data_IF_735487586982
#
_entry.id   IF_735487586982
#
_cell.length_a   1.000
_cell.length_b   1.000
_cell.length_c   1.000
_cell.angle_alpha   90.00
_cell.angle_beta   90.00
_cell.angle_gamma   90.00
#
_symmetry.space_group_name_H-M   'P 1'
#
loop_
_entity.id
_entity.type
_entity.pdbx_description
1 polymer ?
#
# COMPACT_ATOMS: atom_id res chain seq x y z
N UNK A 1 11.65 28.18 -17.45
CA UNK A 1 10.73 27.72 -16.54
C UNK A 1 11.70 26.81 -15.25
N UNK A 2 11.91 25.40 -16.30
CA UNK A 2 12.71 24.66 -14.56
C UNK A 2 14.12 25.71 -14.46
N UNK A 3 14.61 26.02 -15.27
CA UNK A 3 15.92 26.77 -15.20
C UNK A 3 15.83 27.88 -14.40
N UNK A 4 15.00 28.57 -14.42
CA UNK A 4 14.71 29.95 -13.40
C UNK A 4 13.77 29.76 -12.06
N UNK A 5 13.37 28.38 -11.75
CA UNK A 5 13.25 27.81 -10.87
C UNK A 5 13.80 27.31 -10.11
N UNK A 6 15.04 26.66 -10.45
CA UNK A 6 16.34 26.19 -10.38
C UNK A 6 17.31 27.55 -9.82
N UNK A 7 17.15 28.35 -10.31
CA UNK A 7 18.09 29.70 -9.21
C UNK A 7 17.55 30.43 -8.66
N UNK A 8 15.87 30.36 -8.71
CA UNK A 8 15.83 30.64 -7.27
C UNK A 8 15.85 29.73 -5.61
N UNK A 9 15.78 28.73 -6.43
CA UNK A 9 16.17 27.75 -5.25
C UNK A 9 17.53 27.46 -4.88
N UNK A 10 18.53 27.89 -5.71
CA UNK A 10 20.03 27.44 -5.43
C UNK A 10 20.06 29.09 -4.48
N UNK A 11 19.21 29.92 -4.87
CA UNK A 11 19.73 30.95 -4.29
C UNK A 11 19.78 31.08 -2.49
N UNK A 12 18.37 30.73 -2.60
CA UNK A 12 18.55 30.69 -1.08
C UNK A 12 18.70 28.97 -0.26
N UNK A 13 20.18 28.28 -1.20
CA UNK A 13 20.59 27.04 -0.66
C UNK A 13 19.30 25.98 -0.23
N UNK A 14 18.43 25.99 -0.81
CA UNK A 14 17.56 24.98 -0.37
C UNK A 14 17.81 23.63 -1.07
N UNK A 15 17.97 22.27 -0.96
CA UNK A 15 18.20 21.33 -1.26
C UNK A 15 16.30 20.92 -2.40
N UNK A 16 16.69 20.06 -3.68
CA UNK A 16 15.27 19.49 -4.13
C UNK A 16 15.32 18.34 -3.53
N UNK A 17 14.58 17.92 -2.92
CA UNK A 17 14.21 17.02 -2.66
C UNK A 17 13.47 15.04 -3.77
N UNK A 18 12.44 16.08 -4.73
CA UNK A 18 12.18 15.82 -5.51
C UNK A 18 12.07 16.58 -6.72
N UNK A 19 11.81 16.18 -7.45
CA UNK A 19 10.78 17.85 -9.08
C UNK A 19 9.92 16.78 -9.76
N UNK A 20 8.88 17.17 -10.13
CA UNK A 20 8.18 16.52 -11.24
C UNK A 20 7.23 17.76 -11.67
N UNK A 21 7.64 17.17 -13.35
CA UNK A 21 7.13 18.22 -14.67
C UNK A 21 6.02 17.69 -15.10
N UNK A 22 4.60 18.69 -15.01
CA UNK A 22 3.41 17.61 -15.36
C UNK A 22 2.93 18.80 -16.17
N UNK A 23 2.09 18.55 -16.91
CA UNK A 23 2.00 19.71 -18.50
C UNK A 23 1.07 20.84 -17.26
N UNK A 24 1.90 22.23 -17.69
CA UNK A 24 0.75 23.12 -16.75
C UNK A 24 1.18 23.49 -15.57
N UNK A 25 2.22 22.35 -14.95
CA UNK A 25 2.35 22.01 -13.20
C UNK A 25 3.68 21.75 -12.89
N UNK A 26 4.30 22.52 -11.97
CA UNK A 26 5.58 21.85 -11.69
C UNK A 26 5.57 21.72 -9.95
N UNK A 27 6.22 19.86 -9.50
CA UNK A 27 5.65 20.56 -8.14
C UNK A 27 7.35 20.22 -7.70
N UNK A 28 7.61 20.92 -6.35
CA UNK A 28 9.15 20.56 -5.92
C UNK A 28 8.71 19.90 -4.18
N UNK A 29 9.81 19.08 -4.41
CA UNK A 29 9.84 18.86 -3.09
C UNK A 29 11.10 19.32 -2.13
N UNK A 30 11.08 20.33 -1.52
CA UNK A 30 11.92 20.82 -0.65
C UNK A 30 12.10 20.95 0.51
N UNK A 31 13.85 20.37 0.81
CA UNK A 31 13.96 20.42 2.03
C UNK A 31 14.40 21.83 2.54
N UNK A 32 13.63 22.14 3.85
CA UNK A 32 13.68 23.74 4.54
C UNK A 32 13.07 24.05 5.54
N UNK A 33 13.74 23.89 6.74
CA UNK A 33 13.41 24.42 8.30
C UNK A 33 13.15 25.64 8.18
N UNK A 34 13.52 26.42 7.47
CA UNK A 34 13.19 27.79 7.69
C UNK A 34 11.96 28.45 6.95
N UNK A 35 11.55 28.86 7.92
CA UNK A 35 9.85 29.53 6.96
C UNK A 35 9.83 31.03 6.67
N UNK A 36 11.64 31.76 7.19
CA UNK A 36 11.92 32.80 6.26
C UNK A 36 12.49 32.66 4.85
N UNK A 37 12.80 32.03 5.06
CA UNK A 37 14.12 31.38 3.80
C UNK A 37 12.69 31.05 2.68
N UNK A 38 11.84 29.86 3.49
CA UNK A 38 10.99 29.44 2.99
C UNK A 38 9.35 30.60 2.30
N UNK A 39 9.26 31.44 2.55
CA UNK A 39 8.12 32.86 2.85
C UNK A 39 9.16 33.24 1.20
N UNK A 40 10.44 33.50 1.43
CA UNK A 40 11.20 34.07 0.75
C UNK A 40 11.43 33.75 -0.76
N UNK A 41 11.42 32.12 -0.67
CA UNK A 41 11.30 31.61 -1.94
C UNK A 41 10.01 31.47 -2.43
N UNK A 42 9.65 31.49 -1.83
CA UNK A 42 7.91 31.64 -2.73
C UNK A 42 7.30 32.59 -3.86
N UNK A 43 7.89 33.58 -3.28
CA UNK A 43 7.08 34.91 -3.32
C UNK A 43 8.35 34.85 -4.74
N UNK A 44 9.81 34.81 -4.75
CA UNK A 44 10.82 34.87 -5.61
C UNK A 44 10.06 33.85 -6.78
N UNK A 45 9.66 32.44 -6.48
CA UNK A 45 9.36 31.77 -7.70
C UNK A 45 8.34 32.37 -8.22
N UNK A 46 7.13 32.95 -7.86
CA UNK A 46 5.43 33.67 -8.03
C UNK A 46 6.00 35.10 -9.01
N UNK A 47 6.79 35.21 -8.63
CA UNK A 47 7.81 36.27 -9.75
C UNK A 47 8.34 36.21 -11.03
N UNK A 48 8.29 34.86 -11.35
CA UNK A 48 8.84 34.10 -12.51
C UNK A 48 7.69 34.47 -13.68
N UNK A 49 8.36 34.60 -14.44
CA UNK A 49 7.35 35.13 -16.05
C UNK A 49 6.88 33.73 -16.50
N UNK A 50 5.33 33.63 -16.59
CA UNK A 50 4.58 32.69 -16.56
C UNK A 50 3.89 31.79 -15.74
N UNK A 51 4.54 32.27 -14.52
CA UNK A 51 4.21 31.53 -13.29
C UNK A 51 3.27 32.02 -13.00
N UNK A 52 1.73 31.47 -13.04
CA UNK A 52 0.08 31.87 -12.37
C UNK A 52 0.32 31.94 -10.85
N UNK A 53 0.54 30.71 -10.65
CA UNK A 53 0.27 30.53 -9.02
C UNK A 53 1.51 29.85 -8.17
N UNK A 54 2.08 30.11 -7.30
CA UNK A 54 2.98 29.33 -6.52
C UNK A 54 2.28 28.59 -4.83
N UNK A 55 2.21 27.63 -4.78
CA UNK A 55 1.35 26.93 -3.11
C UNK A 55 2.49 26.17 -2.70
N UNK A 56 2.04 26.64 -1.12
CA UNK A 56 2.83 25.58 -0.41
C UNK A 56 1.46 24.63 -0.05
N UNK A 57 2.13 23.42 -0.49
CA UNK A 57 0.92 22.04 -0.31
C UNK A 57 1.84 21.54 1.00
N UNK A 58 1.22 21.68 2.42
CA UNK A 58 1.19 20.35 3.47
C UNK A 58 1.15 19.49 3.08
N UNK A 59 1.33 18.75 3.40
CA UNK A 59 0.97 16.97 3.44
C UNK A 59 0.18 17.00 4.86
N UNK A 60 -1.03 17.38 4.75
CA UNK A 60 -1.91 17.42 5.86
C UNK A 60 -2.74 16.38 5.32
N UNK A 61 -2.99 15.35 6.06
CA UNK A 61 -3.60 13.44 5.71
C UNK A 61 -4.88 13.81 6.88
N UNK A 62 -5.49 15.14 7.36
CA UNK A 62 -6.41 15.02 8.33
C UNK A 62 -7.71 14.76 7.60
N UNK A 63 -8.19 15.54 6.06
CA UNK A 63 -9.34 14.81 5.50
C UNK A 63 -9.20 13.56 5.67
N UNK A 64 -9.64 13.08 6.47
CA UNK A 64 -10.52 11.57 6.48
C UNK A 64 -12.45 11.96 6.44
N UNK A 65 -12.22 13.16 5.90
CA UNK A 65 -14.00 13.15 5.25
C UNK A 65 -14.46 12.33 4.60
N UNK A 66 -15.32 11.75 5.26
CA UNK A 66 -16.37 10.35 4.14
C UNK A 66 -16.34 10.96 2.79
N UNK A 67 -16.22 12.32 2.81
CA UNK A 67 -16.45 13.11 1.28
C UNK A 67 -14.85 13.06 0.05
N UNK A 68 -14.03 12.25 0.80
CA UNK A 68 -12.46 12.21 0.06
C UNK A 68 -12.50 10.99 -0.68
N UNK A 69 -12.63 10.72 -1.84
CA UNK A 69 -12.37 9.63 -2.40
C UNK A 69 -11.18 8.44 -2.35
N UNK A 70 -10.12 9.43 -1.63
CA UNK A 70 -9.27 8.46 -0.94
C UNK A 70 -9.26 8.00 -0.22
N UNK A 71 -10.39 7.83 1.36
CA UNK A 71 -10.25 8.21 2.32
C UNK A 71 -10.79 5.72 2.44
N UNK A 72 -10.83 5.44 1.19
CA UNK A 72 -10.47 3.88 1.23
C UNK A 72 -9.42 3.79 1.37
N UNK A 73 -8.33 4.11 0.88
CA UNK A 73 -6.59 4.07 1.03
C UNK A 73 -6.18 3.86 2.47
N UNK A 74 -6.22 2.97 3.17
CA UNK A 74 -5.95 3.05 4.41
C UNK A 74 -4.49 3.27 4.95
N UNK A 75 -3.90 3.53 5.73
CA UNK A 75 -2.43 4.14 6.36
C UNK A 75 -1.83 5.41 6.36
N UNK A 76 -1.06 5.75 7.38
CA UNK A 76 -0.20 6.74 7.61
C UNK A 76 1.37 6.85 7.40
N UNK A 77 1.32 6.33 6.94
CA UNK A 77 3.10 5.95 6.35
C UNK A 77 3.08 7.22 5.72
N UNK A 78 4.50 8.05 5.76
CA UNK A 78 4.97 8.81 4.73
C UNK A 78 5.21 8.35 3.32
N UNK A 79 5.45 7.13 2.85
CA UNK A 79 5.21 7.14 1.35
C UNK A 79 3.79 6.74 1.04
N UNK A 80 3.03 6.25 1.98
CA UNK A 80 1.93 6.00 1.23
C UNK A 80 0.96 7.75 0.89
N UNK A 81 1.14 8.46 2.27
CA UNK A 81 0.68 9.51 2.24
C UNK A 81 1.38 10.50 0.90
N UNK A 82 2.56 10.34 0.64
CA UNK A 82 3.20 10.63 -0.55
C UNK A 82 2.54 10.64 -2.32
N UNK A 83 2.39 8.92 -2.14
CA UNK A 83 1.61 8.79 -3.25
C UNK A 83 0.07 9.21 -3.13
N UNK A 84 -0.65 9.28 -2.45
CA UNK A 84 -2.15 9.55 -2.42
C UNK A 84 -1.69 11.14 -2.85
N UNK A 85 -1.34 12.13 -2.41
CA UNK A 85 -0.86 13.28 -2.55
C UNK A 85 -0.69 13.37 -4.16
N UNK A 86 -0.02 12.84 -4.92
CA UNK A 86 0.61 12.92 -6.05
C UNK A 86 -0.56 12.53 -6.82
N UNK A 87 -1.56 11.51 -6.40
CA UNK A 87 -2.38 11.05 -6.82
C UNK A 87 -3.77 12.27 -7.31
N UNK A 88 -4.13 12.59 -6.27
CA UNK A 88 -4.51 13.61 -6.10
C UNK A 88 -4.60 14.90 -6.91
N UNK A 89 -3.40 15.18 -6.86
CA UNK A 89 -2.44 16.62 -8.05
C UNK A 89 -2.88 16.37 -9.27
N UNK A 90 -2.75 14.71 -9.79
CA UNK A 90 -2.82 14.91 -11.00
C UNK A 90 -4.27 14.03 -11.31
N UNK A 91 -5.44 14.52 -10.34
CA UNK A 91 -6.36 14.07 -10.78
C UNK A 91 -7.21 14.63 -11.58
N UNK A 92 -7.18 16.18 -11.42
CA UNK A 92 -8.19 17.05 -12.25
C UNK A 92 -7.56 17.19 -13.92
N UNK A 93 -6.44 16.11 -13.81
CA UNK A 93 -5.69 16.31 -15.12
C UNK A 93 -6.02 15.19 -16.59
N UNK A 94 -6.22 15.34 -17.68
CA UNK A 94 -6.83 14.35 -18.71
C UNK A 94 -5.60 13.16 -18.68
N UNK A 95 -4.51 13.75 -18.41
CA UNK A 95 -3.43 13.11 -19.06
C UNK A 95 -3.56 11.84 -18.90
N UNK A 96 -2.81 10.22 -18.90
CA UNK A 96 -2.73 9.18 -18.99
C UNK A 96 -1.57 8.91 -17.96
N UNK A 97 -2.84 8.08 -16.80
CA UNK A 97 -2.12 7.74 -15.72
C UNK A 97 -1.09 6.17 -15.29
N UNK A 98 -0.12 6.06 -14.93
CA UNK A 98 0.53 4.90 -14.59
C UNK A 98 0.58 4.50 -13.62
N UNK A 99 -0.14 3.77 -13.37
CA UNK A 99 0.21 3.04 -11.38
C UNK A 99 0.83 1.75 -11.43
N UNK A 100 1.84 1.90 -10.82
CA UNK A 100 2.95 1.15 -10.98
C UNK A 100 2.98 0.77 -9.18
N UNK A 101 2.77 -0.88 -9.33
CA UNK A 101 3.00 -1.72 -8.34
C UNK A 101 2.88 -3.11 -7.89
N UNK A 102 3.42 -3.72 -7.03
CA UNK A 102 3.39 -5.10 -6.57
C UNK A 102 1.86 -5.29 -7.12
N UNK A 103 1.16 -7.01 -6.90
CA UNK A 103 -0.24 -6.97 -6.66
C UNK A 103 -0.40 -7.46 -5.55
N UNK A 104 -1.83 -6.90 -5.50
CA UNK A 104 -2.41 -6.75 -4.13
C UNK A 104 -1.95 -5.44 -3.14
N UNK A 105 -1.55 -4.26 -3.63
CA UNK A 105 -0.86 -2.72 -3.68
C UNK A 105 -2.38 -1.86 -3.07
N UNK A 106 -2.93 -2.32 -3.63
CA UNK A 106 -4.39 -1.34 -3.92
C UNK A 106 -4.49 -0.25 -5.40
N UNK A 107 -4.10 -1.18 -6.65
CA UNK A 107 -4.09 -0.28 -7.41
C UNK A 107 -5.24 0.24 -8.12
N UNK A 108 -6.25 -0.54 -7.74
CA UNK A 108 -7.66 -0.15 -7.92
C UNK A 108 -8.27 0.88 -6.84
N UNK A 109 -7.97 0.62 -6.06
CA UNK A 109 -8.46 1.95 -5.14
C UNK A 109 -8.22 3.24 -5.12
N UNK A 110 -6.98 3.13 -5.66
CA UNK A 110 -6.22 4.33 -6.18
C UNK A 110 -6.55 4.71 -7.59
N UNK A 111 -6.75 4.16 -8.77
CA UNK A 111 -7.44 4.32 -10.15
C UNK A 111 -9.27 4.75 -9.55
N UNK A 112 -9.97 4.24 -9.01
CA UNK A 112 -11.11 4.79 -8.59
C UNK A 112 -11.15 6.07 -8.06
N UNK A 113 -10.23 5.98 -6.74
CA UNK A 113 -10.36 7.55 -6.40
C UNK A 113 -9.77 8.62 -7.20
N UNK A 114 -8.60 8.20 -8.04
CA UNK A 114 -8.20 9.56 -9.12
C UNK A 114 -9.39 9.95 -9.73
N UNK A 115 -10.30 9.13 -10.59
CA UNK A 115 -11.28 9.14 -11.18
C UNK A 115 -12.12 10.02 -10.50
N UNK A 116 -12.49 9.42 -9.63
CA UNK A 116 -13.87 10.16 -8.48
C UNK A 116 -13.36 11.55 -8.12
N UNK A 117 -12.08 12.06 -7.69
CA UNK A 117 -11.67 13.17 -7.70
C UNK A 117 -11.08 14.13 -8.73
N UNK A 118 -11.82 13.45 -10.14
CA UNK A 118 -11.78 13.82 -11.58
C UNK A 118 -12.67 15.17 -11.96
N UNK A 119 -12.86 15.60 -12.70
CA UNK A 119 -13.79 16.46 -13.67
C UNK A 119 -14.99 15.07 -14.25
N UNK A 120 -14.10 13.82 -14.32
CA UNK A 120 -15.46 12.74 -14.90
C UNK A 120 -15.89 12.17 -14.02
N UNK A 121 -15.85 12.61 -12.77
CA UNK A 121 -16.03 11.71 -10.99
C UNK A 121 -17.44 11.27 -10.92
N UNK A 122 -18.17 11.99 -11.55
CA UNK A 122 -19.68 11.62 -11.62
C UNK A 122 -20.04 11.25 -13.06
N UNK A 123 -19.14 10.52 -13.99
CA UNK A 123 -19.75 9.78 -14.88
C UNK A 123 -19.22 8.32 -14.43
N UNK A 124 -19.45 7.39 -15.76
CA UNK A 124 -19.04 5.72 -15.45
C UNK A 124 -17.76 5.83 -15.15
N UNK A 125 -17.04 5.10 -14.04
CA UNK A 125 -16.18 4.27 -14.44
C UNK A 125 -15.61 2.94 -15.27
N UNK A 126 -15.25 2.68 -15.87
CA UNK A 126 -14.73 1.15 -16.76
C UNK A 126 -13.25 0.30 -16.62
N UNK A 127 -13.20 -0.34 -15.36
CA UNK A 127 -12.29 -1.01 -15.01
C UNK A 127 -12.23 -2.36 -15.90
N UNK A 128 -10.81 -2.64 -16.60
CA UNK A 128 -10.49 -4.23 -17.23
C UNK A 128 -9.48 -4.78 -16.74
N UNK A 129 -9.42 -5.97 -16.10
CA UNK A 129 -8.47 -6.42 -16.44
C UNK A 129 -7.64 -7.41 -17.51
N UNK A 130 -6.86 -7.01 -18.07
CA UNK A 130 -5.81 -7.46 -19.32
C UNK A 130 -5.80 -8.86 -19.24
N UNK A 131 -5.50 -9.36 -18.12
CA UNK A 131 -4.67 -10.50 -17.93
C UNK A 131 -5.79 -11.92 -17.68
N UNK A 132 -7.00 -11.02 -16.97
CA UNK A 132 -7.92 -12.01 -17.22
C UNK A 132 -8.96 -12.84 -18.52
N UNK A 133 -8.71 -11.93 -19.57
CA UNK A 133 -9.43 -12.58 -20.53
C UNK A 133 -8.34 -12.85 -21.61
N UNK A 134 -8.34 -13.96 -22.60
CA UNK A 134 -8.12 -14.45 -23.66
C UNK A 134 -7.58 -13.13 -24.78
N UNK A 135 -6.53 -13.32 -25.15
CA UNK A 135 -6.40 -12.14 -26.47
C UNK A 135 -7.23 -11.59 -27.02
N UNK A 136 -7.90 -12.57 -28.06
CA UNK A 136 -8.76 -12.26 -29.25
C UNK A 136 -10.27 -12.25 -28.51
N UNK A 137 -10.47 -12.22 -27.14
CA UNK A 137 -11.69 -11.99 -26.48
C UNK A 137 -11.24 -10.25 -26.12
N UNK A 138 -10.28 -9.95 -25.33
CA UNK A 138 -9.38 -8.85 -24.65
C UNK A 138 -10.32 -7.57 -25.93
N UNK A 139 -9.70 -8.42 -27.14
CA UNK A 139 -9.36 -7.39 -27.86
C UNK A 139 -11.21 -6.79 -28.40
N UNK A 140 -11.71 -7.70 -28.61
CA UNK A 140 -12.99 -8.01 -29.24
C UNK A 140 -13.54 -7.12 -27.67
N UNK A 141 -13.64 -7.11 -26.89
CA UNK A 141 -13.63 -6.58 -25.72
C UNK A 141 -13.79 -4.90 -25.39
N UNK A 142 -12.43 -5.00 -25.16
CA UNK A 142 -11.44 -3.41 -25.74
C UNK A 142 -12.20 -2.31 -26.81
N UNK A 143 -12.27 -3.11 -28.03
CA UNK A 143 -12.60 -2.53 -29.17
C UNK A 143 -14.05 -2.52 -29.95
N UNK A 144 -14.26 -3.50 -29.39
CA UNK A 144 -15.26 -3.99 -30.51
C UNK A 144 -15.20 -5.06 -31.68
N UNK A 145 -16.39 -5.24 -32.17
CA UNK A 145 -16.34 -5.79 -33.55
C UNK A 145 -17.44 -5.60 -34.84
N UNK A 146 -17.40 -5.29 -36.02
CA UNK A 146 -18.21 -5.53 -36.61
C UNK A 146 -19.00 -6.91 -36.51
N UNK A 147 -20.04 -6.81 -37.75
CA UNK A 147 -20.76 -7.98 -38.00
C UNK A 147 -19.67 -8.75 -39.14
N UNK A 148 -19.61 -10.25 -39.02
CA UNK A 148 -18.89 -10.79 -40.07
C UNK A 148 -17.30 -10.62 -39.72
N UNK A 149 -17.27 -10.23 -38.66
CA UNK A 149 -15.53 -10.10 -38.25
C UNK A 149 -14.70 -11.17 -38.12
N UNK A 150 -15.46 -12.26 -37.19
CA UNK A 150 -14.71 -13.52 -37.18
C UNK A 150 -15.97 -14.57 -37.23
N UNK A 151 -15.81 -16.10 -37.40
CA UNK A 151 -16.89 -17.38 -36.84
C UNK A 151 -17.44 -17.42 -35.38
N UNK A 152 -18.64 -16.64 -35.31
CA UNK A 152 -19.34 -16.71 -34.53
C UNK A 152 -19.74 -14.85 -33.68
N UNK A 153 -19.15 -14.12 -34.57
CA UNK A 153 -19.30 -12.80 -34.26
C UNK A 153 -21.02 -12.28 -34.56
N UNK A 154 -21.66 -11.61 -33.74
CA UNK A 154 -23.37 -11.29 -33.40
C UNK A 154 -23.39 -10.54 -34.68
N UNK A 155 -24.61 -11.11 -35.20
CA UNK A 155 -25.21 -10.21 -36.33
C UNK A 155 -25.61 -8.93 -35.49
N UNK A 156 -24.49 -7.31 -36.48
CA UNK A 156 -24.91 -6.10 -36.38
C UNK A 156 -23.79 -6.06 -35.15
N UNK A 157 -22.41 -6.72 -35.14
CA UNK A 157 -21.76 -6.47 -34.51
C UNK A 157 -22.10 -6.02 -32.98
N UNK A 158 -20.84 -5.42 -32.15
CA UNK A 158 -20.78 -5.15 -30.52
C UNK A 158 -19.57 -3.82 -30.63
N UNK A 159 -20.35 -3.07 -30.04
CA UNK A 159 -19.34 -1.81 -29.46
C UNK A 159 -18.30 -1.84 -29.05
N UNK A 160 -16.85 -1.67 -28.64
CA UNK A 160 -16.36 -1.60 -27.63
C UNK A 160 -16.34 -0.94 -26.52
N UNK A 161 -15.46 -1.15 -25.34
CA UNK A 161 -15.32 -0.87 -24.00
C UNK A 161 -15.27 0.89 -24.13
N UNK A 162 -13.79 1.09 -25.00
CA UNK A 162 -13.22 1.76 -25.14
C UNK A 162 -14.35 3.39 -26.41
N UNK A 163 -15.41 2.47 -26.85
CA UNK A 163 -16.49 3.51 -27.76
C UNK A 163 -17.37 3.73 -26.76
N UNK A 164 -17.77 2.70 -25.76
CA UNK A 164 -19.03 2.63 -24.63
C UNK A 164 -18.32 4.12 -23.56
N UNK A 165 -17.27 3.93 -23.16
CA UNK A 165 -16.13 4.42 -22.12
C UNK A 165 -16.82 6.18 -22.72
N UNK A 166 -17.04 6.74 -23.47
CA UNK A 166 -16.65 7.89 -23.92
C UNK A 166 -16.88 8.75 -23.28
N UNK A 167 -16.32 9.70 -22.94
CA UNK A 167 -16.21 10.92 -22.63
C UNK A 167 -16.07 10.66 -20.91
N UNK A 168 -15.83 9.32 -20.47
CA UNK A 168 -15.41 8.65 -19.75
C UNK A 168 -14.37 8.21 -19.28
N UNK A 169 -14.18 7.65 -17.95
CA UNK A 169 -12.30 6.59 -17.71
C UNK A 169 -12.74 5.24 -17.79
N UNK A 170 -11.78 5.12 -18.39
CA UNK A 170 -10.84 3.34 -18.55
C UNK A 170 -10.22 3.22 -17.84
N UNK A 171 -9.83 1.98 -16.60
CA UNK A 171 -9.21 1.47 -15.91
C UNK A 171 -8.30 0.62 -16.68
N UNK A 172 -7.34 0.54 -16.67
CA UNK A 172 -6.55 -0.56 -17.75
C UNK A 172 -5.64 -1.08 -16.55
N UNK A 173 -6.26 -2.66 -15.94
CA UNK A 173 -5.24 -3.27 -15.02
C UNK A 173 -4.16 -4.25 -15.54
N UNK A 174 -3.13 -4.87 -15.34
CA UNK A 174 -2.09 -5.31 -16.09
C UNK A 174 -2.12 -4.83 -17.19
N UNK A 175 -1.73 -4.27 -17.92
CA UNK A 175 -1.52 -3.70 -19.04
C UNK A 175 -0.12 -4.70 -19.69
N UNK A 176 0.91 -4.85 -18.78
CA UNK A 176 1.72 -5.37 -19.24
C UNK A 176 1.47 -6.99 -19.54
N UNK A 177 0.47 -7.43 -19.91
CA UNK A 177 -0.13 -8.61 -20.27
C UNK A 177 -0.72 -8.81 -21.61
N UNK A 178 -0.65 -7.49 -22.63
CA UNK A 178 -1.22 -6.71 -23.60
C UNK A 178 -0.26 -8.07 -24.31
N UNK A 179 -0.89 -8.80 -25.61
CA UNK A 179 -0.04 -9.10 -26.73
C UNK A 179 0.36 -7.75 -27.74
N UNK A 180 1.19 -7.90 -28.74
CA UNK A 180 1.98 -6.86 -29.44
C UNK A 180 0.94 -5.92 -30.18
N UNK A 181 0.02 -7.05 -30.42
CA UNK A 181 -1.18 -6.56 -31.39
C UNK A 181 -1.82 -5.62 -30.96
N UNK A 182 -2.18 -5.93 -29.78
CA UNK A 182 -3.61 -5.37 -28.94
C UNK A 182 -2.99 -3.82 -28.35
N UNK A 183 -1.72 -4.18 -27.93
CA UNK A 183 -0.84 -2.80 -27.87
C UNK A 183 -0.97 -1.76 -29.20
N UNK A 184 -0.55 -2.52 -30.37
CA UNK A 184 -0.51 -1.79 -31.52
C UNK A 184 -2.07 -0.93 -31.67
N UNK A 185 -2.87 -1.29 -31.31
CA UNK A 185 -4.62 -0.94 -31.44
C UNK A 185 -4.82 0.08 -30.54
N UNK A 186 -3.71 -0.39 -29.16
CA UNK A 186 -4.52 0.89 -28.12
C UNK A 186 -3.34 1.88 -28.55
N UNK A 187 -2.31 1.90 -28.78
CA UNK A 187 -1.50 3.30 -29.16
C UNK A 187 -2.12 4.10 -30.37
N UNK A 188 -2.65 3.42 -31.36
CA UNK A 188 -3.88 4.30 -31.89
C UNK A 188 -4.93 4.96 -31.53
N UNK A 189 -5.49 4.12 -30.48
CA UNK A 189 -6.65 5.05 -30.15
C UNK A 189 -5.81 6.32 -29.05
N UNK A 190 -4.81 5.94 -28.33
CA UNK A 190 -4.17 7.29 -27.65
C UNK A 190 -3.48 8.41 -28.29
N UNK A 191 -2.67 7.83 -29.62
CA UNK A 191 -2.73 8.53 -30.64
C UNK A 191 -3.59 9.56 -31.04
N UNK A 192 -4.43 9.33 -31.41
CA UNK A 192 -6.13 9.42 -32.69
C UNK A 192 -6.80 9.66 -31.83
N UNK A 193 -7.08 9.36 -30.41
CA UNK A 193 -8.30 9.84 -30.31
C UNK A 193 -9.62 9.19 -31.03
N UNK A 194 -9.36 8.22 -31.42
CA UNK A 194 -10.00 7.20 -32.70
C UNK A 194 -10.16 5.69 -32.32
N UNK A 195 -11.54 4.81 -32.30
CA UNK A 195 -12.09 3.98 -32.53
C UNK A 195 -11.97 3.52 -33.66
N UNK A 196 -11.17 1.86 -34.12
CA UNK A 196 -12.00 1.15 -35.38
C UNK A 196 -12.06 -0.22 -34.79
N UNK A 197 -13.44 -0.44 -34.74
CA UNK A 197 -13.84 -2.20 -34.34
C UNK A 197 -13.54 -2.92 -35.50
N UNK A 198 -13.58 -4.07 -35.06
CA UNK A 198 -12.38 -5.20 -35.59
C UNK A 198 -13.22 -6.15 -36.28
N UNK A 199 -12.70 -5.98 -37.96
CA UNK A 199 -13.00 -5.92 -39.18
C UNK A 199 -13.68 -5.11 -40.06
N UNK A 200 -13.88 -4.33 -39.09
CA UNK A 200 -14.08 -2.50 -39.99
C UNK A 200 -13.08 -1.52 -40.50
N UNK A 201 -13.74 -0.58 -41.04
CA UNK A 201 -12.85 0.53 -41.77
C UNK A 201 -12.99 1.68 -41.40
N UNK A 202 -14.58 1.86 -40.38
CA UNK A 202 -14.88 3.37 -39.88
C UNK A 202 -14.27 3.92 -38.79
N UNK A 203 -13.67 4.68 -38.74
CA UNK A 203 -13.15 5.38 -37.70
C UNK A 203 -14.06 5.94 -36.61
N UNK A 204 -14.31 5.80 -35.54
CA UNK A 204 -14.97 6.99 -34.67
C UNK A 204 -13.77 7.91 -33.85
N UNK A 205 -14.38 8.68 -33.48
CA UNK A 205 -14.17 9.57 -32.29
C UNK A 205 -14.57 9.09 -31.10
N UNK A 206 -13.15 9.41 -30.01
CA UNK A 206 -13.65 9.08 -28.75
C UNK A 206 -12.65 9.98 -27.92
N UNK A 207 -13.44 10.31 -26.73
CA UNK A 207 -13.09 11.59 -25.61
C UNK A 207 -12.84 10.61 -24.60
N UNK A 208 -12.00 9.81 -24.36
CA UNK A 208 -11.48 8.44 -22.71
C UNK A 208 -10.53 9.01 -22.41
N UNK A 209 -10.61 9.09 -21.07
CA UNK A 209 -9.53 9.12 -19.86
C UNK A 209 -9.06 7.87 -19.63
N UNK A 210 -7.55 7.44 -19.69
CA UNK A 210 -7.00 6.20 -19.58
C UNK A 210 -5.81 6.55 -18.31
N UNK A 211 -6.22 5.65 -16.97
CA UNK A 211 -5.58 5.19 -16.15
C UNK A 211 -5.36 3.64 -16.30
N UNK A 212 -3.81 3.26 -16.42
CA UNK A 212 -3.34 1.94 -16.80
C UNK A 212 -2.25 1.39 -15.70
N UNK A 213 -2.44 0.15 -14.87
CA UNK A 213 -1.54 -0.03 -13.95
C UNK A 213 -0.85 -1.60 -14.56
N UNK A 214 0.33 -1.55 -13.96
CA UNK A 214 0.73 -2.74 -14.14
C UNK A 214 1.46 -3.25 -12.94
N UNK A 215 2.32 -4.31 -12.54
CA UNK A 215 3.21 -5.16 -12.07
C UNK A 215 4.16 -5.60 -12.29
N UNK A 216 3.90 -5.10 -13.55
CA UNK A 216 5.53 -5.60 -14.39
C UNK A 216 6.40 -4.52 -14.93
N UNK A 217 7.85 -4.69 -14.97
CA UNK A 217 8.91 -3.84 -15.16
C UNK A 217 8.71 -3.62 -16.68
N UNK A 218 7.60 -2.36 -17.19
CA UNK A 218 7.38 -2.02 -19.15
C UNK A 218 9.18 -1.71 -19.69
N UNK A 219 9.97 -0.90 -18.78
CA UNK A 219 10.99 -0.56 -19.39
C UNK A 219 11.93 -1.76 -19.77
N UNK A 220 12.08 -2.63 -18.62
CA UNK A 220 12.59 -4.26 -19.15
C UNK A 220 12.03 -4.83 -20.65
N UNK A 221 10.38 -5.30 -19.99
CA UNK A 221 10.07 -5.45 -21.39
C UNK A 221 10.06 -4.85 -22.95
N UNK A 222 10.31 -3.58 -22.78
CA UNK A 222 10.62 -2.70 -24.23
C UNK A 222 12.01 -3.51 -25.05
N UNK A 223 13.28 -3.16 -23.84
CA UNK A 223 14.26 -3.41 -23.86
C UNK A 223 14.24 -5.50 -24.55
N UNK A 224 13.13 -6.18 -24.09
CA UNK A 224 13.11 -7.74 -24.42
C UNK A 224 12.14 -7.60 -25.49
N UNK A 225 11.39 -6.73 -26.04
CA UNK A 225 10.54 -6.48 -27.23
C UNK A 225 9.19 -7.34 -26.94
N UNK A 226 8.81 -7.49 -25.76
CA UNK A 226 7.30 -7.73 -25.41
C UNK A 226 6.95 -6.73 -25.19
N UNK A 227 7.20 -5.40 -25.17
CA UNK A 227 6.31 -4.43 -24.89
C UNK A 227 6.99 -2.88 -26.25
N UNK A 228 6.17 -2.33 -26.90
CA UNK A 228 6.27 -1.39 -27.86
C UNK A 228 6.81 -0.07 -26.79
N UNK A 229 8.05 0.47 -27.59
CA UNK A 229 8.76 1.41 -26.93
C UNK A 229 7.48 2.62 -27.24
N UNK A 230 7.16 3.20 -28.49
CA UNK A 230 6.12 4.14 -28.22
C UNK A 230 4.78 3.81 -27.48
N UNK A 231 3.66 2.65 -27.17
CA UNK A 231 3.24 2.72 -25.91
C UNK A 231 3.40 2.69 -24.69
N UNK A 232 4.14 2.35 -24.35
CA UNK A 232 5.10 2.64 -23.21
C UNK A 232 5.47 4.41 -22.73
N UNK A 233 5.81 4.88 -23.93
CA UNK A 233 6.05 6.46 -23.63
C UNK A 233 4.54 7.34 -23.38
N UNK A 234 3.45 6.50 -24.41
CA UNK A 234 2.09 7.25 -24.11
C UNK A 234 1.39 7.17 -22.97
N UNK A 235 1.83 5.58 -22.58
CA UNK A 235 1.43 5.58 -20.98
C UNK A 235 1.89 6.21 -19.86
N UNK A 236 3.28 6.29 -19.91
CA UNK A 236 4.25 6.57 -18.63
C UNK A 236 3.93 8.03 -19.34
N UNK A 237 2.89 8.87 -18.94
CA UNK A 237 2.94 10.46 -19.14
C UNK A 237 3.24 10.60 -17.10
N UNK A 238 2.21 10.11 -16.48
CA UNK A 238 2.01 10.26 -15.51
C UNK A 238 2.18 9.31 -14.16
N UNK A 239 3.68 8.63 -14.16
CA UNK A 239 4.10 7.76 -13.24
C UNK A 239 3.59 7.67 -11.71
N UNK A 240 2.94 6.88 -11.25
CA UNK A 240 2.59 6.87 -9.34
C UNK A 240 3.12 5.46 -9.17
N UNK A 241 4.03 5.44 -8.50
CA UNK A 241 4.74 4.46 -7.75
C UNK A 241 3.89 4.16 -6.37
N UNK A 242 2.83 3.00 -6.36
CA UNK A 242 2.61 2.71 -5.12
C UNK A 242 3.36 1.59 -4.46
N UNK A 243 3.32 1.97 -3.31
CA UNK A 243 4.29 1.31 -2.07
C UNK A 243 3.94 -0.35 -1.64
N UNK A 244 4.84 -0.90 -1.75
CA UNK A 244 4.48 -2.26 -0.91
C UNK A 244 4.52 -1.89 0.12
N UNK A 245 3.71 -3.34 0.78
CA UNK A 245 3.09 -3.44 2.28
C UNK A 245 4.31 -3.21 3.07
N UNK A 246 5.02 -3.73 2.51
CA UNK A 246 6.49 -4.08 3.78
C UNK A 246 7.65 -2.73 3.21
N UNK A 247 7.39 -1.60 2.74
CA UNK A 247 7.74 -0.44 2.61
C UNK A 247 6.90 0.51 3.51
N UNK A 248 5.57 0.00 3.35
CA UNK A 248 4.87 0.57 4.85
C UNK A 248 4.25 0.24 5.92
N UNK A 249 5.28 -0.85 6.63
CA UNK A 249 5.24 -1.55 8.08
C UNK A 249 4.61 -0.85 8.67
N UNK A 250 4.74 0.17 9.15
CA UNK A 250 3.98 1.23 10.16
C UNK A 250 2.49 1.30 10.18
N UNK A 251 2.15 0.92 8.75
CA UNK A 251 0.57 0.92 8.54
C UNK A 251 -0.16 -0.22 8.62
N UNK A 252 0.81 -1.64 8.64
CA UNK A 252 -0.24 -2.91 9.16
C UNK A 252 -1.20 -3.24 10.32
N UNK A 253 -0.47 -2.62 11.12
CA UNK A 253 -1.45 -2.35 13.04
C UNK A 253 -2.75 -1.84 12.34
N UNK A 254 -2.85 -0.39 11.54
CA UNK A 254 -3.90 0.43 11.36
C UNK A 254 -4.98 -0.76 10.59
N UNK A 255 -4.24 -1.26 9.66
CA UNK A 255 -4.95 -2.68 8.35
C UNK A 255 -5.48 -3.82 9.06
N UNK A 256 -4.52 -4.10 9.65
CA UNK A 256 -4.56 -5.20 10.89
C UNK A 256 -6.53 -5.47 11.42
N UNK A 257 -6.22 -3.94 11.97
CA UNK A 257 -7.63 -3.77 12.83
C UNK A 257 -8.76 -3.38 12.45
N UNK A 258 -8.41 -2.47 11.12
CA UNK A 258 -9.59 -2.76 9.92
C UNK A 258 -9.98 -4.06 9.61
N UNK A 259 -9.37 -4.69 9.14
CA UNK A 259 -10.13 -5.91 8.22
C UNK A 259 -10.84 -6.68 9.24
N UNK A 260 -9.94 -7.20 10.57
CA UNK A 260 -10.71 -7.37 11.66
C UNK A 260 -11.78 -7.03 12.46
N UNK A 261 -11.80 -5.82 12.58
CA UNK A 261 -13.54 -5.38 12.46
C UNK A 261 -14.20 -5.48 11.31
N UNK A 262 -14.18 -5.42 9.83
CA UNK A 262 -14.54 -5.47 8.86
C UNK A 262 -15.25 -7.13 8.73
N UNK A 263 -14.33 -7.62 8.73
CA UNK A 263 -14.48 -9.45 8.62
C UNK A 263 -15.54 -9.96 9.84
N UNK A 264 -15.58 -9.66 11.08
CA UNK A 264 -15.62 -9.98 12.59
C UNK A 264 -17.22 -9.46 12.11
N UNK A 265 -16.96 -8.47 11.86
CA UNK A 265 -18.92 -7.31 11.75
C UNK A 265 -19.46 -8.13 10.21
N UNK A 266 -18.58 -8.14 9.33
CA UNK A 266 -19.75 -9.32 8.00
C UNK A 266 -19.72 -10.95 8.26
N UNK A 267 -19.40 -11.36 9.19
CA UNK A 267 -19.25 -12.68 9.72
C UNK A 267 -20.44 -13.06 10.87
N UNK A 268 -20.49 -11.86 11.55
CA UNK A 268 -21.90 -12.19 12.53
C UNK A 268 -20.82 -12.77 13.91
N UNK A 269 -19.52 -12.08 13.83
CA UNK A 269 -18.64 -13.35 14.79
C UNK A 269 -18.57 -11.95 15.92
N UNK A 270 -18.75 -12.39 17.43
CA UNK A 270 -17.71 -11.43 18.28
C UNK A 270 -16.75 -10.42 17.86
N UNK A 271 -16.26 -9.03 18.22
CA UNK A 271 -15.26 -8.79 18.11
C UNK A 271 -14.19 -10.05 18.24
N UNK A 272 -13.16 -9.55 17.50
CA UNK A 272 -11.49 -10.09 17.71
C UNK A 272 -10.58 -9.41 18.10
N UNK A 273 -9.51 -9.49 18.90
CA UNK A 273 -8.56 -9.22 18.96
C UNK A 273 -7.35 -9.40 18.77
N UNK A 274 -6.52 -9.45 18.64
CA UNK A 274 -4.89 -9.77 18.36
C UNK A 274 -3.94 -9.90 19.58
N UNK A 275 -3.06 -10.93 19.45
CA UNK A 275 -2.72 -10.52 20.51
C UNK A 275 -1.25 -9.75 20.32
N UNK A 276 -0.31 -9.22 20.91
CA UNK A 276 0.69 -8.70 20.78
C UNK A 276 1.90 -9.10 19.95
N UNK A 277 1.91 -10.19 20.50
CA UNK A 277 2.69 -11.92 19.55
C UNK A 277 2.31 -11.98 17.56
N UNK A 278 1.03 -12.02 17.59
CA UNK A 278 0.72 -11.92 16.54
C UNK A 278 0.84 -10.68 15.80
N UNK A 279 0.73 -9.80 16.44
CA UNK A 279 0.66 -8.07 15.73
C UNK A 279 2.09 -7.97 15.21
N UNK A 280 3.02 -8.13 16.50
CA UNK A 280 4.34 -8.48 16.25
C UNK A 280 4.56 -9.42 15.15
N UNK A 281 4.55 -10.27 14.42
CA UNK A 281 4.52 -11.51 14.20
C UNK A 281 3.75 -10.75 12.42
N UNK A 282 2.75 -9.81 12.36
CA UNK A 282 2.32 -9.52 11.04
C UNK A 282 3.07 -8.12 10.64
N UNK A 283 3.55 -7.30 11.14
CA UNK A 283 4.86 -6.11 11.03
C UNK A 283 6.15 -6.28 10.63
N UNK A 284 6.37 -7.81 10.89
CA UNK A 284 7.64 -8.15 10.68
C UNK A 284 7.83 -9.21 9.19
N UNK A 285 7.14 -9.46 9.24
CA UNK A 285 6.47 -10.59 7.42
C UNK A 285 6.45 -9.29 6.29
N UNK A 286 7.51 -10.03 5.07
CA UNK A 286 7.65 -9.65 4.03
C UNK A 286 5.93 -9.49 2.95
N UNK A 287 5.15 -9.84 3.25
CA UNK A 287 4.09 -9.69 2.52
C UNK A 287 4.09 -9.79 1.08
N UNK A 288 4.44 -10.76 0.33
CA UNK A 288 4.66 -11.02 -1.21
C UNK A 288 3.32 -10.82 -1.34
N UNK A 289 2.27 -10.70 -0.91
CA UNK A 289 0.88 -10.60 -1.92
C UNK A 289 0.19 -9.49 -1.39
N UNK A 290 1.08 -8.36 -0.76
CA UNK A 290 0.67 -7.11 0.30
C UNK A 290 -0.43 -7.03 0.55
N UNK A 291 -1.53 -6.55 0.83
CA UNK A 291 -2.66 -6.19 1.56
C UNK A 291 -3.95 -6.98 1.45
N UNK A 292 -3.35 -7.61 0.07
CA UNK A 292 -4.53 -8.84 -0.53
C UNK A 292 -4.53 -9.68 0.49
N UNK A 293 -3.24 -10.35 0.40
CA UNK A 293 -2.81 -11.28 1.44
C UNK A 293 -2.80 -11.29 3.08
N UNK A 294 -2.47 -10.20 3.82
CA UNK A 294 -3.00 -9.51 4.24
C UNK A 294 -4.67 -9.87 5.34
N UNK A 295 -5.35 -8.94 4.01
CA UNK A 295 -6.62 -9.19 4.23
C UNK A 295 -7.32 -10.67 4.57
N UNK A 296 -6.53 -11.69 3.28
CA UNK A 296 -7.05 -12.86 3.26
C UNK A 296 -6.14 -13.74 4.63
N UNK A 297 -5.52 -13.20 5.19
CA UNK A 297 -4.65 -13.96 6.80
C UNK A 297 -5.97 -13.56 7.42
N UNK A 298 -6.52 -12.18 7.76
CA UNK A 298 -7.21 -11.90 8.46
C UNK A 298 -8.16 -12.60 8.87
N UNK A 299 -8.76 -12.51 7.76
CA UNK A 299 -10.17 -13.48 7.30
C UNK A 299 -10.30 -14.90 7.85
N UNK A 300 -9.38 -15.36 7.12
CA UNK A 300 -9.22 -16.73 7.73
C UNK A 300 -8.85 -17.15 9.10
N UNK A 301 -8.12 -16.43 10.08
CA UNK A 301 -8.21 -16.46 11.06
C UNK A 301 -9.12 -15.80 12.28
N UNK A 302 -10.36 -15.12 11.58
CA UNK A 302 -11.52 -15.08 12.33
C UNK A 302 -12.48 -16.08 11.66
N UNK A 303 -12.36 -16.71 10.39
CA UNK A 303 -13.18 -17.89 10.42
C UNK A 303 -12.11 -19.62 11.68
N UNK A 304 -11.13 -19.60 11.54
CA UNK A 304 -10.56 -20.80 12.29
C UNK A 304 -10.43 -20.48 13.78
N UNK A 305 -10.62 -19.63 14.47
CA UNK A 305 -10.09 -19.01 15.69
C UNK A 305 -12.05 -19.68 16.22
N UNK A 306 -12.46 -20.27 17.02
CA UNK A 306 -13.63 -20.28 17.68
C UNK A 306 -13.47 -19.20 19.08
N UNK A 307 -12.34 -18.85 19.52
CA UNK A 307 -12.40 -17.83 20.39
C UNK A 307 -12.24 -16.23 20.14
N UNK A 308 -12.44 -15.36 21.05
CA UNK A 308 -12.34 -14.05 20.85
C UNK A 308 -10.41 -13.63 20.58
N UNK A 309 -9.78 -14.18 20.70
CA UNK A 309 -8.37 -13.93 20.65
C UNK A 309 -7.78 -14.49 19.87
N UNK A 310 -7.17 -13.88 18.56
CA UNK A 310 -6.39 -14.27 18.02
C UNK A 310 -4.56 -14.48 18.14
N UNK A 311 -4.24 -15.41 18.31
CA UNK A 311 -2.45 -15.68 18.09
C UNK A 311 -1.89 -16.35 17.10
N UNK A 312 -0.29 -16.33 17.08
CA UNK A 312 0.08 -16.40 16.38
C UNK A 312 -0.07 -17.98 15.66
N UNK A 313 -0.23 -18.47 16.30
CA UNK A 313 -0.84 -19.90 15.50
C UNK A 313 -2.29 -20.20 14.79
N UNK A 314 -2.97 -19.03 15.00
CA UNK A 314 -4.18 -18.83 14.64
C UNK A 314 -3.65 -18.05 12.72
N UNK A 315 -2.78 -17.62 12.96
CA UNK A 315 -2.48 -16.98 11.74
C UNK A 315 -1.86 -18.01 10.56
N UNK A 316 -2.75 -18.65 9.74
CA UNK A 316 -2.45 -19.63 9.24
C UNK A 316 -1.90 -19.28 7.52
N UNK A 317 -0.33 -18.73 7.66
CA UNK A 317 0.19 -18.66 6.59
C UNK A 317 0.45 -19.52 5.40
N UNK A 318 0.65 -19.70 4.36
CA UNK A 318 0.94 -20.26 3.74
C UNK A 318 2.31 -20.34 3.23
N UNK A 319 3.34 -21.34 3.83
CA UNK A 319 5.01 -21.37 3.77
C UNK A 319 5.35 -21.44 5.14
N UNK A 320 6.56 -22.45 4.82
CA UNK A 320 7.71 -22.25 6.34
C UNK A 320 8.19 -20.80 6.52
N UNK A 321 7.56 -20.15 6.66
CA UNK A 321 7.65 -19.30 7.29
C UNK A 321 7.95 -19.14 8.67
N UNK A 322 9.32 -19.33 9.53
CA UNK A 322 10.00 -19.21 10.68
C UNK A 322 9.90 -17.95 10.30
N UNK A 323 8.95 -17.22 10.96
CA UNK A 323 9.36 -15.82 11.74
C UNK A 323 10.37 -16.74 12.83
N UNK A 324 11.41 -16.49 12.50
CA UNK A 324 12.34 -15.39 13.21
C UNK A 324 12.01 -14.43 14.37
N UNK A 325 11.50 -14.90 15.23
CA UNK A 325 11.28 -13.76 16.04
C UNK A 325 12.86 -13.76 16.47
N UNK A 326 13.52 -12.62 17.54
CA UNK A 326 14.71 -12.82 17.56
C UNK A 326 14.71 -13.90 18.89
N UNK A 327 14.52 -15.40 18.41
CA UNK A 327 14.73 -16.32 18.87
C UNK A 327 16.64 -16.12 18.58
N UNK A 328 17.10 -15.67 20.02
CA UNK A 328 17.92 -15.86 20.54
C UNK A 328 18.95 -15.78 19.85
N UNK A 329 19.90 -14.32 19.22
CA UNK A 329 21.11 -14.82 18.98
C UNK A 329 21.86 -15.90 19.42
N UNK A 330 22.74 -16.80 18.82
CA UNK A 330 22.97 -18.28 19.18
C UNK A 330 23.39 -18.14 20.55
N UNK A 331 22.90 -18.04 21.52
CA UNK A 331 23.37 -18.41 22.92
C UNK A 331 24.02 -19.71 23.46
N UNK A 332 25.26 -19.87 24.23
CA UNK A 332 24.82 -21.28 24.27
C UNK A 332 23.69 -21.89 25.78
N UNK A 333 23.25 -22.92 25.52
CA UNK A 333 22.24 -23.49 26.09
C UNK A 333 22.09 -23.24 27.44
N UNK A 334 23.31 -23.37 27.58
CA UNK A 334 23.14 -23.05 29.13
C UNK A 334 23.31 -21.47 29.56
N UNK A 335 23.12 -20.49 28.81
CA UNK A 335 22.93 -19.15 29.13
C UNK A 335 21.18 -18.84 28.63
N UNK A 336 20.67 -19.58 27.82
CA UNK A 336 19.27 -19.88 27.77
C UNK A 336 18.40 -20.39 28.52
N UNK A 337 19.01 -21.29 29.05
CA UNK A 337 18.59 -21.52 30.72
C UNK A 337 18.34 -21.18 31.80
N UNK A 338 19.43 -20.73 31.65
CA UNK A 338 19.48 -19.73 32.57
C UNK A 338 18.98 -18.32 32.57
N UNK A 339 18.62 -17.70 31.51
CA UNK A 339 17.86 -16.47 31.34
C UNK A 339 16.19 -17.27 31.72
N UNK A 340 15.92 -18.29 31.10
CA UNK A 340 14.49 -18.20 31.24
C UNK A 340 14.02 -19.02 33.19
N UNK A 341 15.31 -19.51 33.78
CA UNK A 341 14.91 -19.94 34.91
C UNK A 341 15.25 -18.46 36.05
N UNK A 342 16.09 -17.57 35.73
CA UNK A 342 16.15 -16.37 36.84
C UNK A 342 14.62 -15.54 36.28
N UNK A 343 14.20 -15.67 35.39
CA UNK A 343 12.70 -14.86 35.06
C UNK A 343 11.49 -15.73 35.85
N UNK A 344 11.46 -17.17 35.24
CA UNK A 344 10.99 -17.92 36.47
C UNK A 344 11.09 -17.69 37.81
N UNK A 345 11.72 -17.92 38.45
CA UNK A 345 12.44 -17.11 39.78
C UNK A 345 11.60 -15.98 40.14
N UNK A 346 12.47 -14.94 39.21
CA UNK A 346 11.63 -13.64 39.49
C UNK A 346 10.09 -12.90 40.08
N UNK A 347 9.71 -13.57 38.63
CA UNK A 347 7.99 -13.59 38.50
C UNK A 347 7.53 -14.76 39.64
N UNK A 348 8.19 -15.97 40.34
CA UNK A 348 7.41 -16.53 41.23
C UNK A 348 7.78 -15.52 42.49
N UNK A 349 8.58 -15.17 43.05
CA UNK A 349 9.53 -13.89 44.14
C UNK A 349 8.27 -12.64 43.83
N UNK A 350 8.17 -12.13 43.23
CA UNK A 350 7.28 -10.62 43.02
C UNK A 350 5.65 -10.83 43.18
N UNK A 351 5.26 -12.73 42.62
CA UNK A 351 4.34 -12.83 42.65
C UNK A 351 3.70 -13.39 44.27
N UNK A 352 5.07 -13.66 44.81
CA UNK A 352 4.22 -14.61 46.19
C UNK A 352 5.39 -13.94 47.55
N UNK A 353 5.87 -13.00 47.27
CA UNK A 353 6.40 -11.79 48.32
C UNK A 353 7.46 -12.70 49.28
N UNK A 354 7.87 -14.24 49.07
CA UNK A 354 8.24 -14.83 49.73
C UNK A 354 8.88 -16.30 49.42
N UNK A 355 10.25 -16.27 49.70
CA UNK A 355 10.85 -17.43 49.19
C UNK A 355 10.42 -18.31 49.18
N UNK A 356 9.71 -19.50 50.50
CA UNK A 356 9.55 -20.30 50.43
C UNK A 356 7.96 -20.46 49.59
N UNK A 357 7.42 -19.86 49.42
CA UNK A 357 6.22 -19.93 48.61
C UNK A 357 6.78 -19.90 47.19
N UNK A 358 7.34 -19.08 46.78
CA UNK A 358 7.93 -18.95 45.27
C UNK A 358 8.66 -20.45 45.12
N UNK A 359 9.43 -20.81 46.04
CA UNK A 359 9.67 -22.31 45.95
C UNK A 359 8.48 -23.39 45.80
N UNK A 360 8.00 -23.77 46.58
CA UNK A 360 6.35 -24.31 45.97
C UNK A 360 5.73 -24.30 45.31
N UNK A 361 5.49 -22.83 44.63
CA UNK A 361 5.25 -22.40 43.03
C UNK A 361 5.97 -23.18 42.07
N UNK A 362 7.36 -23.17 42.34
CA UNK A 362 8.29 -23.67 41.15
C UNK A 362 8.16 -25.22 41.16
N UNK A 363 7.77 -25.65 42.47
CA UNK A 363 8.04 -27.31 42.80
C UNK A 363 9.17 -27.32 42.82
N UNK A 364 10.00 -26.62 43.70
CA UNK A 364 11.09 -26.42 44.26
C UNK A 364 11.79 -26.49 45.83
N UNK A 365 12.27 -27.45 46.08
CA UNK A 365 12.61 -27.25 47.63
C UNK A 365 13.20 -25.92 48.04
N UNK A 366 12.94 -25.31 49.10
CA UNK A 366 13.09 -23.92 49.84
C UNK A 366 14.65 -23.97 49.59
N UNK A 367 15.60 -24.93 50.00
CA UNK A 367 16.79 -24.93 50.12
C UNK A 367 17.93 -24.54 48.66
N UNK A 368 16.73 -25.34 47.89
CA UNK A 368 17.31 -25.59 46.07
C UNK A 368 17.05 -23.91 45.73
N UNK A 369 15.89 -23.39 46.22
CA UNK A 369 15.81 -22.07 45.34
C UNK A 369 16.66 -21.19 45.77
N UNK A 370 17.21 -21.92 46.77
CA UNK A 370 18.42 -20.47 47.57
C UNK A 370 19.30 -20.62 46.90
N UNK A 371 19.69 -21.75 46.69
CA UNK A 371 21.24 -22.02 45.53
C UNK A 371 21.10 -22.06 44.11
N UNK A 372 19.88 -21.66 43.55
CA UNK A 372 19.15 -21.14 42.34
C UNK A 372 19.60 -19.91 42.06
N UNK A 373 19.17 -19.12 43.66
CA UNK A 373 19.22 -17.53 43.37
C UNK A 373 20.47 -17.10 43.48
N UNK A 374 21.30 -18.06 44.30
CA UNK A 374 23.15 -17.19 44.80
C UNK A 374 23.50 -17.64 43.87
N UNK A 375 23.30 -19.14 42.59
CA UNK A 375 23.90 -18.99 41.22
C UNK A 375 23.88 -18.09 40.45
N UNK A 376 22.60 -17.63 40.41
CA UNK A 376 22.04 -16.59 39.25
C UNK A 376 22.27 -14.94 39.79
N UNK A 377 22.98 -15.12 40.76
CA UNK A 377 23.05 -13.42 41.67
C UNK A 377 21.83 -12.37 41.60
N UNK A 378 20.63 -13.47 41.74
CA UNK A 378 19.15 -12.88 41.99
C UNK A 378 19.54 -12.24 43.62
N UNK A 379 18.99 -11.00 43.28
CA UNK A 379 18.93 -9.81 44.50
C UNK A 379 17.57 -9.31 44.87
N UNK A 380 17.46 -8.81 46.52
CA UNK A 380 16.44 -8.45 46.75
C UNK A 380 15.61 -7.41 45.79
N UNK A 381 16.16 -6.61 45.27
CA UNK A 381 16.15 -5.55 44.32
C UNK A 381 15.90 -6.02 42.87
N UNK A 382 15.49 -7.20 42.37
CA UNK A 382 15.70 -7.75 41.24
C UNK A 382 13.91 -7.80 40.94
N UNK A 383 13.61 -8.53 42.24
CA UNK A 383 12.13 -8.64 42.40
C UNK A 383 11.12 -7.90 43.10
N UNK A 384 11.74 -6.86 43.70
CA UNK A 384 11.01 -6.09 43.87
C UNK A 384 10.73 -4.52 43.98
N UNK A 385 11.07 -4.32 42.35
CA UNK A 385 10.96 -3.49 41.36
C UNK A 385 9.81 -3.95 40.78
N UNK A 386 9.56 -5.18 41.11
CA UNK A 386 8.01 -6.02 40.14
C UNK A 386 6.88 -5.39 41.16
N UNK A 387 7.07 -5.33 42.34
CA UNK A 387 6.16 -4.69 43.04
C UNK A 387 5.66 -3.33 43.61
N UNK A 388 6.27 -2.95 43.19
CA UNK A 388 6.32 -1.24 43.08
C UNK A 388 5.18 -0.49 41.80
N UNK A 389 5.66 -1.36 40.71
CA UNK A 389 4.76 -1.28 39.44
C UNK A 389 3.08 -1.72 39.14
N UNK A 390 3.24 -2.69 40.64
CA UNK A 390 1.92 -3.64 40.58
C UNK A 390 0.87 -2.83 41.80
N UNK A 391 1.11 -1.67 42.01
CA UNK A 391 0.57 -1.30 43.49
C UNK A 391 -0.12 0.34 42.77
N UNK A 392 0.01 0.25 41.50
CA UNK A 392 -0.66 2.11 41.71
C UNK A 392 -1.90 1.80 40.16
N UNK A 393 -2.85 0.69 40.42
CA UNK A 393 -3.60 -0.16 39.75
C UNK A 393 -5.03 -0.41 40.13
N UNK A 394 -4.68 -0.52 41.82
CA UNK A 394 -5.68 -1.04 42.66
C UNK A 394 -5.80 -0.29 44.18
N UNK A 395 -6.24 0.89 43.73
CA UNK A 395 -6.44 2.26 45.00
C UNK A 395 -7.14 3.12 44.49
N UNK A 396 -8.33 3.68 44.48
CA UNK A 396 -9.09 4.62 44.16
C UNK A 396 -9.29 5.67 43.22
#
# INVERSE_FOLDING_TARGET
>A
MVYDVSRVITKYNISILALEVLPNLMYFELECDDEEIKKNTMLDLASILNIKKVEEVKYSTHDTSKDDPFHTIIGESESLKKTIFRAKLVADSDSTILLLGESGTGKELFAKAIHESSRRGKLPFYPVNCAALPDTLLESELFGYEDGAFSGAKKGGKAGLLEVADNSTVFLDEVGDLSLNTQAKLLRVLQEMRIRRIGGYKEKPIDVRIIAATNRDLEKMVEDGNFREDLYYRLNVVPISIPSLRQRRADIPLLAEYFLSKYAKSSGKPPKTLTARSMAFLVNYDWPGNVRELQNVIERAINLTPGRIIDVDNLHFEGENKLDFPIHEERPLKSLVQQVEQRAIIDALSKHGSIRKAAKALGLSHPGLIKKMKKLKITDKDYKRNVSGNKSNHAD
#
